data_IF_407725061340
#
_entry.id   IF_407725061340
#
_cell.length_a   1.000
_cell.length_b   1.000
_cell.length_c   1.000
_cell.angle_alpha   90.00
_cell.angle_beta   90.00
_cell.angle_gamma   90.00
#
_symmetry.space_group_name_H-M   'P 1'
#
loop_
_entity.id
_entity.type
_entity.pdbx_description
1 polymer ?
#
# COMPACT_ATOMS: atom_id res chain seq x y z
N UNK A 1 -29.05 -30.23 -7.93
CA UNK A 1 -28.39 -28.68 -8.31
C UNK A 1 -28.01 -27.92 -7.04
N UNK A 2 -28.30 -28.13 -5.66
CA UNK A 2 -27.99 -27.40 -4.93
C UNK A 2 -26.17 -26.91 -4.42
N UNK A 3 -25.11 -28.15 -4.48
CA UNK A 3 -23.84 -27.83 -4.69
C UNK A 3 -23.15 -27.27 -5.48
N UNK A 4 -23.58 -26.97 -6.28
CA UNK A 4 -22.63 -26.38 -7.35
C UNK A 4 -22.80 -24.38 -7.07
N UNK A 5 -23.91 -24.30 -6.40
CA UNK A 5 -23.81 -22.67 -6.12
C UNK A 5 -22.92 -22.69 -4.77
N UNK A 6 -23.20 -23.32 -3.85
CA UNK A 6 -22.08 -23.18 -2.51
C UNK A 6 -20.68 -23.59 -3.20
N UNK A 7 -20.18 -24.10 -4.11
CA UNK A 7 -18.67 -24.11 -4.31
C UNK A 7 -18.54 -22.48 -5.19
N UNK A 8 -19.17 -22.50 -6.33
CA UNK A 8 -19.05 -21.02 -6.83
C UNK A 8 -19.12 -19.45 -5.75
N UNK A 9 -19.69 -19.89 -4.77
CA UNK A 9 -20.27 -18.80 -3.56
C UNK A 9 -17.99 -18.99 -3.09
N UNK A 10 -17.85 -20.25 -2.74
CA UNK A 10 -16.78 -20.31 -2.01
C UNK A 10 -15.71 -20.01 -3.62
N UNK A 11 -15.87 -20.38 -4.52
CA UNK A 11 -14.61 -19.99 -5.34
C UNK A 11 -14.52 -18.05 -5.27
N UNK A 12 -15.77 -17.57 -5.11
CA UNK A 12 -15.83 -16.35 -5.01
C UNK A 12 -15.12 -15.31 -4.21
N UNK A 13 -15.41 -15.98 -2.89
CA UNK A 13 -14.89 -15.28 -1.53
C UNK A 13 -13.42 -15.58 -1.56
N UNK A 14 -12.71 -16.74 -1.76
CA UNK A 14 -11.70 -17.27 -2.24
C UNK A 14 -10.48 -16.24 -3.15
N UNK A 15 -11.09 -15.82 -4.26
CA UNK A 15 -10.97 -15.08 -5.25
C UNK A 15 -10.60 -13.42 -4.94
N UNK A 16 -11.76 -13.04 -3.80
CA UNK A 16 -11.65 -11.87 -3.23
C UNK A 16 -10.97 -11.61 -1.98
N UNK A 17 -10.82 -12.68 -1.20
CA UNK A 17 -9.63 -12.74 -0.50
C UNK A 17 -8.24 -12.97 -1.07
N UNK A 18 -7.68 -13.61 -2.06
CA UNK A 18 -6.91 -13.24 -2.90
C UNK A 18 -6.26 -11.56 -3.34
N UNK A 19 -7.55 -11.44 -4.17
CA UNK A 19 -7.17 -9.91 -4.67
C UNK A 19 -7.16 -9.20 -2.88
N UNK A 20 -7.76 -9.39 -2.48
CA UNK A 20 -7.30 -8.14 -1.04
C UNK A 20 -6.02 -8.52 -0.33
N UNK A 21 -5.35 -9.61 -0.48
CA UNK A 21 -4.27 -10.00 0.37
C UNK A 21 -3.02 -9.70 -0.56
N UNK A 22 -3.43 -9.32 -1.91
CA UNK A 22 -2.44 -8.35 -2.84
C UNK A 22 -2.13 -6.96 -3.35
N UNK A 23 -3.06 -6.79 -2.48
CA UNK A 23 -3.35 -5.05 -2.40
C UNK A 23 -3.14 -4.41 -1.05
N UNK A 24 -2.33 -3.49 -1.47
CA UNK A 24 -2.98 -2.14 -0.07
C UNK A 24 -4.01 -1.37 -0.54
N UNK A 25 -4.63 -1.14 0.12
CA UNK A 25 -6.03 0.14 -0.02
C UNK A 25 -5.78 1.06 0.60
N UNK A 26 -5.44 2.36 0.31
CA UNK A 26 -4.88 3.23 0.49
C UNK A 26 -5.61 4.50 0.49
N UNK A 27 -6.27 4.87 1.51
CA UNK A 27 -7.12 5.91 1.66
C UNK A 27 -6.82 7.26 2.42
N UNK A 28 -7.07 8.48 1.33
CA UNK A 28 -6.32 9.92 1.56
C UNK A 28 -7.62 11.13 1.64
N UNK A 29 -8.29 10.25 2.79
CA UNK A 29 -9.42 11.44 2.81
C UNK A 29 -10.21 11.27 1.90
N UNK A 30 -11.72 11.46 2.38
CA UNK A 30 -12.79 11.47 1.73
C UNK A 30 -13.13 10.32 1.07
N UNK A 31 -13.69 10.10 -0.14
CA UNK A 31 -13.89 8.70 -0.80
C UNK A 31 -12.60 8.68 -2.01
N UNK A 32 -11.46 9.35 -1.45
CA UNK A 32 -10.60 8.99 -2.06
C UNK A 32 -9.64 7.57 -1.56
N UNK A 33 -9.90 6.28 -2.73
CA UNK A 33 -9.20 4.78 -2.46
C UNK A 33 -8.36 4.37 -3.63
N UNK A 34 -6.56 4.73 -3.38
CA UNK A 34 -5.80 4.46 -4.21
C UNK A 34 -5.65 2.85 -3.81
N UNK A 35 -5.23 1.98 -4.73
CA UNK A 35 -4.82 0.59 -4.83
C UNK A 35 -3.49 0.44 -4.88
N UNK A 36 -2.41 -0.10 -4.32
CA UNK A 36 -1.21 -0.62 -4.45
C UNK A 36 -0.66 -1.66 -4.70
N UNK A 37 -0.25 -2.20 -5.10
CA UNK A 37 0.06 -3.60 -5.33
C UNK A 37 1.19 -4.09 -4.60
N UNK A 38 1.02 -4.99 -3.74
CA UNK A 38 1.99 -5.81 -2.52
C UNK A 38 2.99 -6.84 -3.38
N UNK A 39 4.07 -6.52 -2.68
CA UNK A 39 5.15 -7.39 -3.25
C UNK A 39 5.19 -9.15 -2.47
N UNK A 40 4.13 -9.17 -1.57
CA UNK A 40 4.04 -10.21 -1.33
C UNK A 40 2.89 -10.42 -0.62
N UNK A 41 2.31 -11.68 -0.88
CA UNK A 41 0.93 -11.89 -0.58
C UNK A 41 1.03 -11.81 0.99
N UNK A 42 -0.01 -10.64 1.91
CA UNK A 42 -0.39 -10.47 3.37
C UNK A 42 -1.13 -9.98 3.55
N UNK A 43 -1.98 -9.78 4.74
CA UNK A 43 -2.81 -9.25 4.88
C UNK A 43 -2.31 -8.12 5.89
N UNK A 44 -0.80 -8.24 5.97
CA UNK A 44 -0.55 -6.89 6.51
C UNK A 44 -0.84 -5.45 5.89
N UNK A 45 -0.69 -4.14 6.53
CA UNK A 45 -1.07 -3.06 5.89
C UNK A 45 -2.04 -2.94 4.57
N UNK A 46 -3.19 -3.94 5.04
CA UNK A 46 -4.24 -4.05 3.63
C UNK A 46 -5.22 -2.71 3.55
N UNK A 47 -5.35 -2.16 5.07
CA UNK A 47 -6.21 -1.04 4.82
C UNK A 47 -5.44 0.33 5.41
N UNK A 48 -4.34 1.32 4.79
CA UNK A 48 -3.45 2.24 5.15
C UNK A 48 -4.29 2.97 4.97
N UNK A 49 -4.76 4.60 5.76
CA UNK A 49 -4.92 5.51 5.89
C UNK A 49 -4.15 6.30 5.76
N UNK A 50 -3.95 7.32 4.70
CA UNK A 50 -2.98 8.32 5.08
C UNK A 50 -3.11 9.44 5.89
N UNK A 51 -4.94 10.13 6.03
CA UNK A 51 -5.27 11.15 6.57
C UNK A 51 -5.06 11.59 7.88
N UNK A 52 -4.07 10.93 8.91
CA UNK A 52 -3.65 10.58 10.28
C UNK A 52 -2.18 11.08 10.27
N UNK A 53 -1.55 10.71 8.79
CA UNK A 53 -0.14 10.42 8.98
C UNK A 53 0.38 11.88 8.09
N UNK A 54 1.73 12.01 8.46
CA UNK A 54 2.77 13.46 7.16
C UNK A 54 3.01 12.55 6.39
N UNK A 55 3.49 13.25 5.13
CA UNK A 55 3.68 12.37 3.94
C UNK A 55 5.14 11.75 4.54
N UNK A 56 6.09 12.35 5.08
CA UNK A 56 7.16 11.75 6.27
C UNK A 56 7.11 10.15 6.49
N UNK A 57 5.92 10.59 7.72
CA UNK A 57 6.14 9.46 8.20
C UNK A 57 5.19 8.31 7.41
N UNK A 58 4.36 8.60 6.20
CA UNK A 58 4.01 7.43 5.31
C UNK A 58 5.53 7.28 4.80
N UNK A 59 6.38 8.03 4.35
CA UNK A 59 7.20 7.25 3.45
C UNK A 59 8.22 6.05 4.47
N UNK A 60 8.57 6.53 5.18
CA UNK A 60 9.19 5.85 6.34
C UNK A 60 8.84 4.66 6.66
N UNK A 61 7.30 4.34 6.03
CA UNK A 61 6.86 2.93 6.09
C UNK A 61 7.79 2.12 4.88
N UNK A 62 9.10 1.35 5.06
CA UNK A 62 9.65 0.85 4.19
C UNK A 62 8.78 -0.30 2.94
N UNK A 63 7.71 -1.06 3.53
CA UNK A 63 6.59 -2.02 2.65
C UNK A 63 6.07 -0.93 2.15
N UNK A 64 5.65 0.34 2.44
CA UNK A 64 4.29 1.79 1.34
C UNK A 64 5.96 1.55 0.88
N UNK A 65 6.80 2.02 1.26
CA UNK A 65 7.57 3.10 -0.21
C UNK A 65 8.12 2.12 -1.15
N UNK A 66 8.71 0.83 -0.88
CA UNK A 66 8.79 0.04 -1.54
C UNK A 66 7.79 -0.98 -2.67
N UNK A 67 6.67 -0.09 -2.36
CA UNK A 67 5.23 -0.73 -2.71
C UNK A 67 4.82 1.06 -3.67
N UNK A 68 5.82 1.62 -3.64
CA UNK A 68 5.56 2.47 -4.93
C UNK A 68 4.33 3.87 -4.13
N UNK A 69 4.39 4.05 -2.69
CA UNK A 69 3.71 4.96 -2.42
C UNK A 69 3.94 6.54 -2.25
N UNK A 70 4.88 6.52 -2.68
CA UNK A 70 5.90 8.01 -3.26
C UNK A 70 5.23 8.02 -4.46
N UNK A 71 5.19 7.30 -5.65
CA UNK A 71 4.34 7.89 -6.28
C UNK A 71 3.39 8.21 -6.38
N UNK A 72 2.19 7.71 -6.02
CA UNK A 72 0.72 8.07 -5.75
C UNK A 72 0.73 9.63 -4.39
N UNK A 73 1.14 9.76 -3.84
CA UNK A 73 1.66 10.70 -3.33
C UNK A 73 2.15 12.27 -3.90
N UNK A 74 3.07 11.99 -5.09
CA UNK A 74 3.25 12.66 -6.10
C UNK A 74 2.16 12.98 -6.92
N UNK A 75 1.23 11.71 -7.69
CA UNK A 75 0.32 12.08 -7.97
C UNK A 75 -0.81 12.94 -7.15
N UNK A 76 -1.38 12.32 -6.42
CA UNK A 76 -1.78 13.29 -5.46
C UNK A 76 -1.92 14.64 -5.08
N UNK A 77 -0.90 15.21 -5.13
CA UNK A 77 -0.63 16.37 -5.09
C UNK A 77 0.30 16.50 -4.13
N UNK A 78 0.38 15.39 -2.83
CA UNK A 78 0.55 16.16 -1.75
C UNK A 78 2.16 16.24 -1.44
N UNK A 79 2.97 15.67 -2.21
CA UNK A 79 4.98 16.08 -2.17
C UNK A 79 4.82 16.43 -3.76
N UNK A 80 6.03 16.98 -3.81
CA UNK A 80 6.78 17.31 -5.33
C UNK A 80 7.96 15.92 -5.68
N UNK A 81 7.99 15.87 -6.89
CA UNK A 81 8.52 14.73 -7.08
C UNK A 81 10.23 14.56 -6.38
N UNK A 82 10.71 16.06 -6.56
CA UNK A 82 12.21 16.38 -6.12
C UNK A 82 12.01 15.82 -4.54
N UNK A 83 11.16 16.49 -3.97
CA UNK A 83 10.92 16.23 -2.00
C UNK A 83 10.99 14.43 -1.86
N UNK A 84 9.92 14.00 -3.07
CA UNK A 84 10.25 12.28 -2.84
C UNK A 84 11.00 11.91 -2.79
N UNK A 85 11.91 12.27 -3.93
CA UNK A 85 13.45 11.48 -3.77
C UNK A 85 14.43 12.26 -2.93
N UNK A 86 14.06 13.03 -2.19
CA UNK A 86 15.23 13.39 -1.02
C UNK A 86 14.33 12.86 0.18
N UNK A 87 13.36 12.32 0.05
CA UNK A 87 13.25 11.55 1.31
C UNK A 87 13.05 10.06 1.24
N UNK A 88 12.93 9.54 0.00
CA UNK A 88 12.88 8.18 -0.11
C UNK A 88 14.87 7.72 0.21
N UNK A 89 15.53 8.43 -0.70
CA UNK A 89 16.89 8.32 -0.32
C UNK A 89 17.45 8.77 0.62
N UNK A 90 17.16 9.55 1.95
CA UNK A 90 16.98 9.38 2.98
C UNK A 90 16.71 8.40 4.35
N UNK A 91 15.51 7.51 3.74
CA UNK A 91 15.41 6.78 4.71
C UNK A 91 15.94 5.20 3.89
N UNK A 92 16.27 5.28 2.68
CA UNK A 92 17.50 4.01 2.15
C UNK A 92 18.49 3.84 2.91
N UNK A 93 19.16 5.43 3.12
CA UNK A 93 20.77 5.54 4.04
C UNK A 93 20.76 5.00 5.12
N UNK A 94 18.89 5.35 5.95
CA UNK A 94 18.95 5.28 7.28
C UNK A 94 18.97 3.75 7.96
N UNK A 95 17.97 3.15 6.46
CA UNK A 95 17.52 1.61 6.98
C UNK A 95 19.38 1.26 6.55
N UNK A 96 20.05 1.42 5.48
CA UNK A 96 21.50 0.79 6.10
C UNK A 96 22.51 0.75 7.08
N UNK A 97 21.78 1.98 7.08
CA UNK A 97 23.42 2.47 8.79
C UNK A 97 22.56 1.32 9.92
N UNK A 98 21.26 0.79 9.73
CA UNK A 98 21.21 0.24 10.77
C UNK A 98 21.73 -1.14 10.93
N UNK A 99 21.61 -1.83 9.90
CA UNK A 99 22.27 -3.02 9.70
C UNK A 99 23.86 -3.28 9.16
N UNK A 100 24.43 -2.16 9.47
CA UNK A 100 25.97 -2.12 9.44
C UNK A 100 26.40 -2.13 11.31
#
# INVERSE_FOLDING_TARGET
MRRITKTVIWIGIGGLLYFIAGNHFIYFGGLNIKLLKKKQLTFSHTFFSTSLKTNKAILSDDVLREAGIGDLLVEMGLISKKKKEILESRFEKQQEDRYD
#
